data_IF_939597942466
#
_entry.id   IF_939597942466
#
_cell.length_a   1.000
_cell.length_b   1.000
_cell.length_c   1.000
_cell.angle_alpha   90.00
_cell.angle_beta   90.00
_cell.angle_gamma   90.00
#
_symmetry.space_group_name_H-M   'P 1'
#
loop_
_entity.id
_entity.type
_entity.pdbx_description
1 polymer ?
#
# COMPACT_ATOMS: atom_id res chain seq x y z
N UNK A 1 -6.83 -10.78 -30.86
CA UNK A 1 -6.94 -11.35 -29.58
C UNK A 1 -5.49 -11.71 -28.54
N UNK A 2 -4.80 -11.43 -27.83
CA UNK A 2 -4.08 -10.87 -27.10
C UNK A 2 -4.17 -11.38 -25.56
N UNK A 3 -5.11 -10.45 -25.23
CA UNK A 3 -5.63 -11.21 -23.82
C UNK A 3 -6.36 -12.25 -23.50
N UNK A 4 -7.55 -12.20 -24.58
CA UNK A 4 -8.07 -13.84 -24.72
C UNK A 4 -7.14 -15.11 -24.76
N UNK A 5 -5.86 -15.34 -25.46
CA UNK A 5 -5.01 -16.31 -25.41
C UNK A 5 -4.01 -16.01 -24.00
N UNK A 6 -3.66 -15.12 -23.57
CA UNK A 6 -3.23 -15.09 -22.42
C UNK A 6 -4.14 -15.65 -20.96
N UNK A 7 -5.20 -15.36 -21.28
CA UNK A 7 -6.21 -15.80 -20.10
C UNK A 7 -6.10 -17.32 -20.23
N UNK A 8 -5.68 -18.02 -21.31
CA UNK A 8 -5.86 -19.20 -21.51
C UNK A 8 -4.61 -19.84 -21.23
N UNK A 9 -3.67 -19.22 -20.52
CA UNK A 9 -2.40 -19.94 -19.98
C UNK A 9 -2.36 -21.36 -19.07
N UNK A 10 -3.24 -20.97 -18.17
CA UNK A 10 -3.45 -22.81 -17.08
C UNK A 10 -4.21 -23.82 -18.19
N UNK A 11 -5.31 -23.30 -18.98
CA UNK A 11 -5.22 -24.33 -20.24
C UNK A 11 -4.13 -25.18 -21.32
N UNK A 12 -3.40 -23.94 -21.18
CA UNK A 12 -2.08 -24.57 -21.98
C UNK A 12 -1.27 -25.32 -20.77
N UNK A 13 -0.93 -24.95 -20.20
CA UNK A 13 -0.20 -25.55 -19.39
C UNK A 13 1.45 -24.61 -18.94
N UNK A 14 0.51 -23.32 -18.97
CA UNK A 14 1.99 -22.18 -19.11
C UNK A 14 2.05 -21.77 -17.88
N UNK A 15 2.79 -21.28 -16.91
CA UNK A 15 3.40 -20.70 -16.11
C UNK A 15 2.43 -19.33 -15.98
N UNK A 16 1.93 -18.82 -15.00
CA UNK A 16 1.69 -17.25 -15.21
C UNK A 16 2.62 -16.02 -14.24
N UNK A 17 3.54 -15.98 -15.57
CA UNK A 17 4.99 -14.98 -15.06
C UNK A 17 4.20 -13.71 -15.43
N UNK A 18 3.42 -13.18 -16.30
CA UNK A 18 3.05 -11.34 -16.56
C UNK A 18 1.27 -11.55 -15.94
N UNK A 19 1.16 -10.15 -15.44
CA UNK A 19 -0.33 -9.81 -15.64
C UNK A 19 -0.94 -10.20 -16.30
N UNK A 20 -1.51 -10.25 -17.60
CA UNK A 20 -1.75 -10.23 -18.86
C UNK A 20 -2.37 -11.86 -18.43
N UNK A 21 -1.62 -13.05 -18.08
CA UNK A 21 -2.15 -14.12 -17.97
C UNK A 21 -2.77 -14.65 -16.34
N UNK A 22 -3.05 -13.61 -15.92
CA UNK A 22 -3.80 -13.33 -14.37
C UNK A 22 -4.90 -13.29 -14.07
N UNK A 23 -5.53 -13.83 -14.46
CA UNK A 23 -7.52 -13.92 -14.58
C UNK A 23 -7.89 -12.77 -13.84
N UNK A 24 -7.43 -13.53 -12.61
CA UNK A 24 -8.20 -12.53 -11.37
C UNK A 24 -7.69 -10.96 -11.77
N UNK A 25 -6.57 -11.04 -11.61
CA UNK A 25 -5.77 -8.95 -12.08
C UNK A 25 -6.21 -8.75 -13.10
N UNK A 26 -6.90 -9.00 -14.42
CA UNK A 26 -7.51 -8.86 -15.60
C UNK A 26 -8.32 -8.23 -15.14
N UNK A 27 -9.51 -9.68 -14.76
CA UNK A 27 -11.25 -9.42 -14.46
C UNK A 27 -11.29 -8.59 -13.74
N UNK A 28 -10.92 -8.46 -12.28
CA UNK A 28 -10.90 -7.20 -11.22
C UNK A 28 -10.78 -5.65 -11.83
N UNK A 29 -9.83 -5.72 -12.68
CA UNK A 29 -9.14 -3.84 -12.89
C UNK A 29 -9.73 -3.48 -14.89
N UNK A 30 -10.92 -4.82 -15.79
CA UNK A 30 -10.69 -4.40 -16.57
C UNK A 30 -12.03 -3.44 -17.21
N UNK A 31 -12.92 -3.02 -16.18
CA UNK A 31 -14.37 -2.87 -16.36
C UNK A 31 -13.83 -1.43 -15.75
N UNK A 32 -14.31 -0.31 -16.61
CA UNK A 32 -13.69 0.95 -16.70
C UNK A 32 -15.14 1.94 -15.87
N UNK A 33 -16.20 1.27 -16.01
CA UNK A 33 -16.77 2.18 -15.22
C UNK A 33 -17.06 1.70 -13.70
N UNK A 34 -16.56 0.46 -13.09
CA UNK A 34 -16.46 0.37 -11.68
C UNK A 34 -14.69 1.08 -11.44
N UNK A 35 -13.91 0.62 -12.17
CA UNK A 35 -12.38 1.15 -12.10
C UNK A 35 -12.61 2.80 -12.25
N UNK A 36 -13.63 3.63 -13.13
CA UNK A 36 -13.73 5.19 -12.82
C UNK A 36 -14.15 5.39 -11.10
N UNK A 37 -15.27 4.66 -11.27
CA UNK A 37 -16.25 5.25 -9.93
C UNK A 37 -15.20 5.01 -8.81
N UNK A 38 -14.34 3.98 -8.87
CA UNK A 38 -13.03 3.80 -8.09
C UNK A 38 -12.45 5.18 -7.86
N UNK A 39 -12.16 5.08 -8.72
CA UNK A 39 -10.83 6.73 -8.68
C UNK A 39 -11.78 7.94 -8.12
N UNK A 40 -12.62 8.24 -8.94
CA UNK A 40 -13.44 9.08 -8.64
C UNK A 40 -14.18 9.26 -7.15
N UNK A 41 -14.25 8.60 -6.59
CA UNK A 41 -14.71 8.48 -5.14
C UNK A 41 -13.62 8.59 -4.10
N UNK A 42 -12.42 8.53 -4.86
CA UNK A 42 -11.29 9.68 -4.02
C UNK A 42 -11.67 11.11 -3.48
N UNK A 43 -12.69 12.11 -4.61
CA UNK A 43 -12.98 13.03 -4.58
C UNK A 43 -13.66 13.29 -3.14
N UNK A 44 -14.26 12.40 -2.86
CA UNK A 44 -15.38 12.36 -1.84
C UNK A 44 -14.75 12.93 -0.31
N UNK A 45 -15.27 13.18 0.91
CA UNK A 45 -14.58 13.35 2.06
C UNK A 45 -14.10 12.35 2.35
N UNK A 46 -13.45 12.17 2.65
CA UNK A 46 -12.16 10.91 3.45
C UNK A 46 -11.59 11.36 4.89
N UNK A 47 -12.01 12.94 5.56
CA UNK A 47 -11.49 13.33 6.98
C UNK A 47 -11.39 12.41 7.43
N UNK A 48 -12.70 11.57 7.77
CA UNK A 48 -12.10 10.63 8.92
C UNK A 48 -11.58 9.72 9.61
N UNK A 49 -10.79 8.88 8.08
CA UNK A 49 -9.75 8.00 7.74
C UNK A 49 -8.55 9.04 7.87
N UNK A 50 -8.95 10.12 7.12
CA UNK A 50 -7.04 11.00 7.29
C UNK A 50 -7.31 11.57 8.43
N UNK A 51 -7.73 11.74 9.54
CA UNK A 51 -7.23 12.08 10.87
C UNK A 51 -7.14 11.05 11.29
N UNK A 52 -7.94 9.99 11.35
CA UNK A 52 -6.88 8.64 12.31
C UNK A 52 -5.92 8.22 11.93
N UNK A 53 -5.61 7.98 10.49
CA UNK A 53 -3.82 8.03 9.83
C UNK A 53 -3.18 8.99 10.49
N UNK A 54 -3.74 10.13 10.23
CA UNK A 54 -2.45 11.17 11.16
C UNK A 54 -2.31 11.17 12.03
N UNK A 55 -3.09 10.49 13.09
CA UNK A 55 -3.14 10.90 14.14
C UNK A 55 -1.95 9.42 14.99
N UNK A 56 -2.24 8.14 14.29
CA UNK A 56 -1.08 7.03 13.94
C UNK A 56 0.38 7.62 13.81
N UNK A 57 0.28 8.67 12.93
CA UNK A 57 1.93 8.86 12.65
C UNK A 57 2.36 9.92 13.20
N UNK A 58 1.37 10.47 13.89
CA UNK A 58 1.99 11.75 14.93
C UNK A 58 2.53 10.90 16.12
N UNK A 59 1.68 9.66 16.69
CA UNK A 59 2.11 9.00 17.68
C UNK A 59 3.49 7.80 17.69
N UNK A 60 3.93 7.76 16.27
CA UNK A 60 4.46 6.81 16.12
C UNK A 60 5.84 7.93 15.96
N UNK A 61 5.69 9.80 15.58
CA UNK A 61 7.01 10.16 15.61
C UNK A 61 7.30 10.75 16.87
N UNK A 62 6.19 10.66 17.77
CA UNK A 62 6.92 11.17 19.34
C UNK A 62 6.74 9.89 19.87
N UNK A 63 7.27 8.81 19.62
CA UNK A 63 7.66 7.54 20.04
C UNK A 63 9.16 7.56 19.81
N UNK A 64 9.54 7.16 18.43
CA UNK A 64 10.51 7.60 17.79
C UNK A 64 11.60 8.98 18.22
N UNK A 65 11.30 10.10 18.53
CA UNK A 65 12.16 11.18 19.44
C UNK A 65 12.13 11.07 20.63
N UNK A 66 11.31 10.48 20.98
CA UNK A 66 11.07 9.97 22.96
C UNK A 66 12.36 9.13 22.96
N UNK A 67 12.57 7.58 22.29
CA UNK A 67 14.08 6.83 22.39
C UNK A 67 15.10 7.92 21.82
N UNK A 68 15.28 8.68 20.93
CA UNK A 68 16.11 8.70 20.14
C UNK A 68 17.02 10.25 21.25
N UNK A 69 15.98 10.65 21.98
CA UNK A 69 15.97 11.39 23.21
C UNK A 69 16.72 10.65 24.30
N UNK A 70 16.36 9.42 24.50
CA UNK A 70 16.73 8.48 25.67
C UNK A 70 17.98 8.21 25.17
N UNK A 71 18.33 7.93 23.56
CA UNK A 71 20.18 7.23 23.79
C UNK A 71 20.91 8.21 23.59
N UNK A 72 20.69 9.49 23.17
CA UNK A 72 20.98 10.91 23.27
C UNK A 72 21.84 10.93 24.80
N UNK A 73 20.71 10.67 25.40
CA UNK A 73 20.93 10.98 26.99
C UNK A 73 21.46 9.83 27.70
N UNK A 74 21.61 8.97 27.25
CA UNK A 74 22.34 7.62 27.79
C UNK A 74 23.75 7.90 27.42
N UNK A 75 23.92 8.13 26.23
CA UNK A 75 25.12 8.43 25.72
C UNK A 75 25.94 9.79 26.21
N UNK A 76 25.56 10.54 26.70
CA UNK A 76 26.62 11.65 27.87
C UNK A 76 26.24 11.52 28.80
N UNK A 77 25.79 10.89 29.51
CA UNK A 77 25.93 9.79 30.48
C UNK A 77 27.04 9.49 30.94
N UNK A 78 27.47 7.84 29.62
CA UNK A 78 28.26 7.46 30.16
C UNK A 78 29.98 7.87 29.57
N UNK A 79 29.70 9.09 28.57
CA UNK A 79 30.23 9.98 28.31
C UNK A 79 30.82 10.84 29.66
N UNK A 80 30.16 11.01 30.68
CA UNK A 80 30.68 11.67 31.82
C UNK A 80 31.28 10.56 32.80
N UNK A 81 31.34 9.73 33.18
CA UNK A 81 31.58 8.33 33.99
C UNK A 81 32.94 8.23 33.59
#
# INVERSE_FOLDING_TARGET
AVCDRALRASELGEDVVAAAQDEEFVISHSDNVQATGFVEHLKLPHYVDFQAELDLVRRMRAEHDARENHRTGEEKREAAE
#
